data_IF_526782344266
#
_entry.id   IF_526782344266
#
_cell.length_a   1.000
_cell.length_b   1.000
_cell.length_c   1.000
_cell.angle_alpha   90.00
_cell.angle_beta   90.00
_cell.angle_gamma   90.00
#
_symmetry.space_group_name_H-M   'P 1'
#
loop_
_entity.id
_entity.type
_entity.pdbx_description
1 polymer ?
#
# COMPACT_ATOMS: atom_id res chain seq x y z
N UNK A 1 -7.61 12.96 7.38
CA UNK A 1 -7.00 12.94 5.98
C UNK A 1 -7.68 14.03 5.69
N UNK A 2 -6.48 15.26 4.79
CA UNK A 2 -7.22 16.29 4.28
C UNK A 2 -7.33 15.99 2.76
N UNK A 3 -7.34 15.11 2.10
CA UNK A 3 -7.44 15.04 0.66
C UNK A 3 -7.56 13.76 0.65
N UNK A 4 -9.20 13.40 -0.23
CA UNK A 4 -9.43 11.57 -0.23
C UNK A 4 -10.04 11.89 -1.84
N UNK A 5 -10.34 10.63 -2.21
CA UNK A 5 -11.15 10.41 -3.84
C UNK A 5 -11.99 9.02 -3.45
N UNK A 6 -13.12 9.50 -4.06
CA UNK A 6 -13.96 8.58 -3.69
C UNK A 6 -14.30 7.79 -4.80
N UNK A 7 -15.22 6.68 -5.55
CA UNK A 7 -15.37 6.13 -6.62
C UNK A 7 -15.96 7.06 -7.72
N UNK A 8 -16.13 8.14 -7.39
CA UNK A 8 -17.00 9.29 -8.12
C UNK A 8 -15.85 10.00 -8.96
N UNK A 9 -14.66 10.40 -8.13
CA UNK A 9 -13.54 10.87 -8.61
C UNK A 9 -12.20 10.35 -9.43
N UNK A 10 -13.37 9.12 -9.10
CA UNK A 10 -11.68 8.04 -9.54
C UNK A 10 -10.04 8.39 -9.52
N UNK A 11 -9.95 7.74 -8.20
CA UNK A 11 -8.78 8.17 -7.40
C UNK A 11 -7.42 7.82 -8.45
N UNK A 12 -7.48 6.45 -9.49
CA UNK A 12 -6.64 5.68 -9.93
C UNK A 12 -6.45 7.19 -11.53
N UNK A 13 -7.44 7.73 -11.78
CA UNK A 13 -6.94 8.34 -12.95
C UNK A 13 -6.47 9.94 -12.41
N UNK A 14 -6.12 9.89 -10.91
CA UNK A 14 -6.06 11.84 -10.94
C UNK A 14 -4.71 11.78 -10.24
N UNK A 15 -3.79 12.73 -10.71
CA UNK A 15 -2.79 12.83 -10.04
C UNK A 15 -2.87 13.59 -8.78
N UNK A 16 -1.79 12.81 -7.54
CA UNK A 16 -1.92 12.66 -6.34
C UNK A 16 -0.56 13.84 -5.73
N UNK A 17 0.24 14.23 -6.77
CA UNK A 17 0.73 15.45 -6.24
C UNK A 17 1.83 15.19 -5.09
N UNK A 18 2.88 15.25 -4.96
CA UNK A 18 3.52 16.23 -3.42
C UNK A 18 3.46 15.54 -2.47
N UNK A 19 2.26 14.44 -2.05
CA UNK A 19 1.48 14.61 -0.73
C UNK A 19 2.44 13.06 -0.17
N UNK A 20 2.00 12.76 0.66
CA UNK A 20 1.64 11.07 1.82
C UNK A 20 0.54 11.35 1.63
N UNK A 21 0.20 9.79 0.97
CA UNK A 21 -1.34 8.88 0.18
C UNK A 21 -1.38 7.91 1.24
N UNK A 22 -2.21 7.74 1.72
CA UNK A 22 -2.72 6.49 2.58
C UNK A 22 -3.84 5.85 1.38
N UNK A 23 -3.25 4.69 1.00
CA UNK A 23 -3.99 3.52 -0.22
C UNK A 23 -4.35 1.99 0.77
N UNK A 24 -6.05 2.05 1.28
CA UNK A 24 -6.40 0.49 1.36
C UNK A 24 -7.57 0.77 0.01
N UNK A 25 -6.79 -0.20 -0.63
CA UNK A 25 -7.81 -0.36 -2.13
C UNK A 25 -8.43 -1.62 -1.68
N UNK A 26 -9.08 -1.72 -2.84
CA UNK A 26 -10.63 -2.81 -2.77
C UNK A 26 -9.27 -4.61 -2.96
N UNK A 27 -9.84 -5.02 -2.19
CA UNK A 27 -9.09 -6.93 -2.44
C UNK A 27 -9.53 -7.25 -3.11
N UNK A 28 -9.72 -7.04 -4.67
CA UNK A 28 -10.69 -7.72 -5.55
C UNK A 28 -9.65 -7.46 -6.91
N UNK A 29 -9.83 -9.04 -7.31
CA UNK A 29 -9.51 -8.87 -9.28
C UNK A 29 -9.75 -7.71 -10.26
N UNK A 30 -8.44 -7.49 -10.66
CA UNK A 30 -8.99 -6.58 -11.60
C UNK A 30 -10.25 -7.17 -12.69
N UNK A 31 -11.05 -6.63 -13.35
CA UNK A 31 -12.32 -7.11 -14.19
C UNK A 31 -12.48 -6.03 -15.34
N UNK A 32 -13.17 -6.44 -16.27
CA UNK A 32 -13.15 -5.41 -17.70
C UNK A 32 -13.99 -3.98 -17.19
N UNK A 33 -15.13 -3.71 -15.83
CA UNK A 33 -15.62 -2.80 -15.39
C UNK A 33 -14.81 -2.21 -14.33
N UNK A 34 -14.15 -2.84 -13.65
CA UNK A 34 -13.47 -2.34 -12.20
C UNK A 34 -12.19 -2.65 -11.94
N UNK A 35 -11.14 -1.66 -11.38
CA UNK A 35 -10.10 -2.07 -11.31
C UNK A 35 -9.88 -2.74 -10.25
N UNK A 36 -8.54 -3.70 -10.18
CA UNK A 36 -8.31 -4.70 -9.21
C UNK A 36 -6.89 -3.88 -8.20
N UNK A 37 -7.00 -4.92 -7.45
CA UNK A 37 -6.19 -4.21 -6.26
C UNK A 37 -4.10 -4.33 -6.98
N UNK A 38 -4.41 -5.19 -8.01
CA UNK A 38 -3.16 -4.49 -8.98
C UNK A 38 -2.94 -3.18 -9.58
N UNK A 39 -4.01 -2.74 -10.24
CA UNK A 39 -3.86 -1.23 -10.54
C UNK A 39 -3.86 -0.13 -9.68
N UNK A 40 -4.13 -0.25 -8.41
CA UNK A 40 -3.93 0.14 -7.24
C UNK A 40 -2.10 0.27 -6.82
N UNK A 41 -1.83 -0.76 -6.87
CA UNK A 41 -0.30 -1.29 -6.22
C UNK A 41 0.60 -0.58 -7.56
N UNK A 42 0.38 -0.25 -8.56
CA UNK A 42 0.78 0.18 -10.04
C UNK A 42 0.92 1.62 -9.55
N UNK A 43 -0.43 2.41 -9.08
CA UNK A 43 -0.80 3.54 -9.37
C UNK A 43 -0.07 4.35 -8.28
N UNK A 44 0.14 3.22 -6.77
CA UNK A 44 1.46 3.79 -5.85
C UNK A 44 2.38 3.71 -6.22
N UNK A 45 3.00 2.80 -7.32
CA UNK A 45 4.45 2.70 -7.78
C UNK A 45 4.98 4.05 -8.46
N UNK A 46 3.95 4.08 -9.16
CA UNK A 46 3.75 5.18 -10.67
C UNK A 46 3.67 6.65 -9.47
N UNK A 47 2.88 6.96 -8.98
CA UNK A 47 3.28 8.41 -8.29
C UNK A 47 4.20 8.53 -7.48
N UNK A 48 5.16 7.15 -6.64
CA UNK A 48 6.28 8.17 -5.88
C UNK A 48 7.26 8.08 -6.67
N UNK A 49 7.53 7.54 -7.63
CA UNK A 49 8.55 7.35 -8.79
C UNK A 49 8.83 8.56 -9.69
N UNK A 50 7.25 8.90 -9.95
CA UNK A 50 7.42 10.30 -10.83
C UNK A 50 6.92 11.28 -10.46
N UNK A 51 6.18 11.66 -9.37
CA UNK A 51 5.79 12.93 -8.66
C UNK A 51 6.18 12.75 -7.26
N UNK A 52 7.15 11.76 -6.55
CA UNK A 52 7.75 12.35 -5.61
C UNK A 52 6.88 12.34 -4.66
N UNK A 53 5.66 11.49 -4.34
CA UNK A 53 4.71 11.15 -3.24
C UNK A 53 5.07 10.18 -2.10
N UNK A 54 4.75 9.74 -1.31
CA UNK A 54 4.99 8.71 -0.38
C UNK A 54 3.16 8.43 -0.10
N UNK A 55 3.50 6.68 -0.94
CA UNK A 55 2.24 6.00 -0.90
C UNK A 55 2.42 5.09 -0.31
N UNK A 56 1.68 4.98 0.94
CA UNK A 56 1.73 3.82 2.21
C UNK A 56 0.06 3.20 1.99
N UNK A 57 0.85 1.57 1.94
CA UNK A 57 -0.25 0.35 1.20
C UNK A 57 -0.96 -0.50 2.47
N UNK A 58 -2.22 -0.84 2.77
CA UNK A 58 -2.56 -1.65 3.52
C UNK A 58 -3.66 -2.87 2.69
N UNK A 59 -2.77 -3.72 2.64
CA UNK A 59 -2.71 -4.88 1.36
C UNK A 59 -2.78 -6.35 1.75
N UNK A 60 -3.31 -7.16 1.52
CA UNK A 60 -3.31 -8.81 1.65
C UNK A 60 -1.50 -9.11 1.58
N UNK A 61 -1.24 -9.75 2.24
CA UNK A 61 0.18 -10.66 2.29
C UNK A 61 0.50 -11.70 0.96
N UNK A 62 0.21 -11.39 -0.29
CA UNK A 62 0.06 -12.29 -1.48
C UNK A 62 1.59 -12.24 -1.95
N UNK A 63 2.38 -12.90 -1.37
CA UNK A 63 3.91 -12.69 -1.60
C UNK A 63 4.28 -13.84 -3.27
N UNK A 64 2.83 -14.22 -3.81
CA UNK A 64 3.27 -14.93 -5.37
C UNK A 64 2.41 -14.53 -6.39
N UNK A 65 2.11 -13.18 -6.45
CA UNK A 65 1.41 -12.24 -7.14
C UNK A 65 2.28 -11.85 -7.91
N UNK A 66 2.05 -11.94 -9.39
CA UNK A 66 3.02 -10.44 -10.13
C UNK A 66 3.32 -9.34 -9.63
N UNK A 67 2.24 -8.73 -9.01
CA UNK A 67 1.94 -7.10 -8.40
C UNK A 67 3.19 -7.25 -7.27
N UNK A 68 2.89 -8.21 -6.53
CA UNK A 68 4.26 -8.72 -5.54
C UNK A 68 5.58 -8.12 -5.98
N UNK A 69 5.81 -9.21 -7.21
CA UNK A 69 7.27 -9.20 -7.86
C UNK A 69 7.58 -7.88 -8.24
N UNK A 70 6.66 -7.73 -9.19
CA UNK A 70 7.38 -6.51 -10.51
C UNK A 70 6.66 -5.44 -10.13
N UNK A 71 6.23 -5.05 -8.59
CA UNK A 71 6.36 -3.36 -8.29
C UNK A 71 6.29 -3.04 -6.80
N UNK A 72 5.96 -4.23 -5.60
CA UNK A 72 6.32 -3.73 -4.76
C UNK A 72 8.30 -4.44 -4.37
N UNK A 73 8.09 -5.57 -4.51
CA UNK A 73 9.70 -6.13 -4.16
C UNK A 73 10.57 -5.35 -4.98
N UNK A 74 10.32 -4.71 -6.39
CA UNK A 74 11.20 -4.22 -7.20
C UNK A 74 11.51 -2.79 -6.65
N UNK A 75 10.35 -1.83 -6.38
CA UNK A 75 9.76 -0.89 -6.27
C UNK A 75 9.71 0.50 -4.56
N UNK A 76 9.14 -1.02 -3.95
CA UNK A 76 8.92 -0.18 -2.95
C UNK A 76 9.90 0.18 -1.82
N UNK A 77 10.39 0.79 -1.09
CA UNK A 77 10.94 0.76 -0.22
C UNK A 77 11.44 0.12 1.66
N UNK A 78 10.00 0.25 2.01
CA UNK A 78 9.72 -0.51 3.05
C UNK A 78 8.61 -1.33 3.02
N UNK A 79 8.60 -2.41 4.00
CA UNK A 79 7.60 -3.29 3.80
C UNK A 79 7.29 -3.79 5.38
N UNK A 80 6.13 -3.73 5.64
CA UNK A 80 5.88 -4.33 7.01
C UNK A 80 4.61 -5.69 6.75
N UNK A 81 5.64 -6.75 7.30
CA UNK A 81 4.56 -7.94 7.43
C UNK A 81 3.88 -7.55 9.07
N UNK A 82 2.51 -7.54 9.13
CA UNK A 82 1.92 -7.32 9.94
C UNK A 82 1.84 -8.45 10.92
N UNK A 83 1.71 -7.90 12.33
CA UNK A 83 1.64 -9.02 13.27
C UNK A 83 0.25 -9.70 13.48
N UNK A 84 -0.15 -10.68 13.30
CA UNK A 84 -1.71 -11.13 13.74
C UNK A 84 -2.44 -10.46 12.76
N UNK A 85 -3.76 -11.12 12.85
CA UNK A 85 -4.68 -10.29 11.53
C UNK A 85 -5.10 -9.40 12.14
N UNK A 86 -5.81 -8.31 10.95
CA UNK A 86 -6.30 -7.60 11.38
C UNK A 86 -7.85 -7.58 11.67
N UNK A 87 -8.87 -7.08 12.01
CA UNK A 87 -10.38 -6.77 11.94
C UNK A 87 -10.82 -5.68 12.13
N UNK A 88 -11.61 -5.89 10.93
CA UNK A 88 -12.85 -5.24 10.41
C UNK A 88 -14.03 -5.30 11.00
N UNK A 89 -14.82 -4.12 10.68
CA UNK A 89 -16.30 -4.28 11.22
C UNK A 89 -16.41 -4.02 12.80
N UNK A 90 -15.96 -3.14 13.28
CA UNK A 90 -15.57 -3.31 15.36
C UNK A 90 -14.97 -4.01 15.58
N UNK A 91 -14.02 -5.09 15.25
CA UNK A 91 -13.19 -6.14 15.96
C UNK A 91 -14.13 -7.44 15.54
N UNK A 92 -15.56 -7.64 15.24
CA UNK A 92 -15.83 -8.94 14.53
C UNK A 92 -15.23 -10.10 14.48
N UNK A 93 -14.88 -9.53 13.06
CA UNK A 93 -13.99 -10.83 12.77
C UNK A 93 -12.56 -10.56 12.33
N UNK A 94 -11.62 -11.44 12.25
CA UNK A 94 -10.57 -11.33 11.61
C UNK A 94 -10.74 -11.57 10.61
N UNK A 95 -9.15 -10.62 9.85
CA UNK A 95 -9.46 -10.59 8.10
C UNK A 95 -8.99 -12.57 7.94
N UNK A 96 -9.34 -12.66 6.73
CA UNK A 96 -8.74 -14.17 6.51
C UNK A 96 -7.56 -14.21 6.22
N UNK A 97 -6.65 -13.47 6.14
CA UNK A 97 -5.57 -13.17 4.95
C UNK A 97 -4.19 -12.48 6.33
N UNK A 98 -3.14 -12.75 5.74
CA UNK A 98 -2.18 -12.20 6.78
C UNK A 98 -2.29 -10.45 6.09
N UNK A 99 -1.67 -9.37 6.64
CA UNK A 99 -1.71 -8.29 5.92
C UNK A 99 -0.15 -7.99 6.23
N UNK A 100 0.12 -6.79 5.11
CA UNK A 100 1.01 -6.25 4.59
C UNK A 100 1.05 -4.75 4.86
N UNK A 101 1.63 -3.69 4.91
CA UNK A 101 2.09 -2.27 4.80
C UNK A 101 3.20 -1.75 4.11
N UNK A 102 3.01 -1.75 2.71
CA UNK A 102 3.72 -1.42 1.66
C UNK A 102 4.31 0.22 1.73
N UNK A 103 5.63 0.72 1.64
CA UNK A 103 5.65 2.12 1.64
C UNK A 103 6.47 2.35 0.04
N UNK A 104 5.94 2.96 -0.58
CA UNK A 104 6.47 3.62 -1.87
C UNK A 104 6.82 4.84 -1.17
N UNK A 105 8.31 5.04 -1.54
CA UNK A 105 8.61 6.34 -1.49
C UNK A 105 10.32 6.70 -1.87
N UNK A 106 10.81 7.92 -2.08
CA UNK A 106 12.21 8.23 -2.39
C UNK A 106 12.59 8.92 -0.95
N UNK A 107 12.11 9.14 0.09
CA UNK A 107 12.42 9.65 0.95
C UNK A 107 13.01 8.30 2.24
N UNK A 108 13.78 9.24 3.26
CA UNK A 108 14.13 8.15 4.22
C UNK A 108 13.01 8.22 5.36
N UNK A 109 12.78 7.30 5.92
CA UNK A 109 11.60 7.06 6.90
C UNK A 109 12.11 6.14 7.80
N UNK A 110 13.52 5.60 8.16
CA UNK A 110 14.03 4.69 9.02
C UNK A 110 13.64 4.88 10.63
N UNK A 111 13.91 6.35 11.16
CA UNK A 111 13.94 6.69 12.33
C UNK A 111 11.96 6.57 12.84
N UNK A 112 10.93 6.83 11.73
CA UNK A 112 10.41 6.65 11.75
C UNK A 112 9.57 5.03 12.00
N UNK A 113 10.22 4.35 11.23
CA UNK A 113 10.05 3.10 11.41
C UNK A 113 10.35 2.11 12.32
N UNK A 114 11.39 2.52 13.37
CA UNK A 114 11.38 2.50 14.50
C UNK A 114 10.68 1.97 15.54
N UNK A 115 10.11 3.75 15.57
CA UNK A 115 8.86 4.04 16.25
C UNK A 115 7.45 3.02 16.20
N UNK A 116 7.60 2.19 15.00
CA UNK A 116 6.31 1.48 14.55
C UNK A 116 6.76 -0.10 15.01
N UNK A 117 7.68 -0.34 15.31
CA UNK A 117 8.15 -2.12 15.74
C UNK A 117 7.15 -3.21 15.85
N UNK A 118 6.27 -2.76 17.11
CA UNK A 118 4.75 -3.02 17.75
C UNK A 118 3.61 -3.51 16.39
N UNK A 119 3.88 -2.62 14.99
CA UNK A 119 2.55 -3.34 14.01
C UNK A 119 3.33 -4.93 13.55
N UNK A 120 4.58 -5.51 13.64
CA UNK A 120 4.73 -5.82 12.89
C UNK A 120 6.39 -5.97 12.62
N UNK A 121 7.28 -6.99 11.38
CA UNK A 121 7.87 -6.80 11.36
C UNK A 121 8.38 -6.52 9.80
N UNK A 122 9.70 -5.06 10.46
CA UNK A 122 9.65 -4.14 9.02
C UNK A 122 10.74 -4.86 8.01
N UNK A 123 10.89 -4.65 6.51
CA UNK A 123 12.50 -5.01 5.86
C UNK A 123 12.13 -3.59 4.96
N UNK A 124 13.81 -2.79 4.89
CA UNK A 124 14.02 -1.79 4.09
C UNK A 124 14.84 -2.53 2.90
N UNK A 125 13.88 -2.22 1.47
CA UNK A 125 14.46 -2.98 0.13
C UNK A 125 15.29 -2.39 -0.52
N UNK A 126 15.50 -1.06 -0.54
CA UNK A 126 16.91 -0.25 -0.51
C UNK A 126 16.71 0.71 0.15
N UNK A 127 18.12 1.82 -0.08
CA UNK A 127 18.58 2.74 0.24
C UNK A 127 18.01 4.25 0.17
#
# INVERSE_FOLDING_TARGET
CDKFYTVREDGLSQNWGGQVVFCNPPYSRRTKKNPGQEDWIEKCCSESENNKITAVMLIPARTDTKSQHDYIFAHAKYICFVKGRLKFNDGADPAPFPSEIVVFTQQDFDEKIKGLSDLGFWIKLRE
#
